data_IF_102285117917
#
_entry.id   IF_102285117917
#
_cell.length_a   1.000
_cell.length_b   1.000
_cell.length_c   1.000
_cell.angle_alpha   90.00
_cell.angle_beta   90.00
_cell.angle_gamma   90.00
#
_symmetry.space_group_name_H-M   'P 1'
#
loop_
_entity.id
_entity.type
_entity.pdbx_description
1 polymer ?
#
# COMPACT_ATOMS: atom_id res chain seq x y z
N UNK A 1 -16.42 29.54 -23.84
CA UNK A 1 -16.44 28.81 -22.89
C UNK A 1 -15.17 28.72 -22.40
N UNK A 2 -14.58 28.02 -23.44
CA UNK A 2 -13.23 28.15 -23.01
C UNK A 2 -12.47 29.28 -22.32
N UNK A 3 -12.21 30.41 -22.54
CA UNK A 3 -11.79 31.04 -21.60
C UNK A 3 -12.33 31.55 -20.25
N UNK A 4 -13.42 30.81 -19.95
CA UNK A 4 -14.13 30.71 -18.17
C UNK A 4 -13.69 29.31 -17.85
N UNK A 5 -12.94 28.57 -18.87
CA UNK A 5 -12.64 27.65 -17.59
C UNK A 5 -11.42 27.49 -17.61
N UNK A 6 -10.44 28.61 -18.45
CA UNK A 6 -9.11 28.83 -18.18
C UNK A 6 -8.95 30.18 -16.68
N UNK A 7 -9.83 31.07 -17.10
CA UNK A 7 -10.09 31.75 -15.65
C UNK A 7 -10.50 31.21 -14.56
N UNK A 8 -11.34 29.89 -14.26
CA UNK A 8 -11.30 29.42 -13.07
C UNK A 8 -10.19 28.35 -12.77
N UNK A 9 -9.42 27.74 -14.03
CA UNK A 9 -8.13 27.11 -13.43
C UNK A 9 -7.13 27.89 -12.78
N UNK A 10 -6.76 29.38 -13.50
CA UNK A 10 -6.11 30.10 -12.92
C UNK A 10 -6.41 30.13 -11.63
N UNK A 11 -7.72 30.37 -11.61
CA UNK A 11 -8.09 31.12 -9.78
C UNK A 11 -9.07 30.41 -9.00
N UNK A 12 -8.11 28.85 -9.11
CA UNK A 12 -9.02 27.13 -8.45
C UNK A 12 -8.63 27.69 -7.02
N UNK A 13 -7.61 28.64 -6.60
CA UNK A 13 -7.41 28.55 -5.19
C UNK A 13 -8.34 29.65 -4.32
N UNK A 14 -9.13 30.51 -5.51
CA UNK A 14 -10.68 31.45 -4.57
C UNK A 14 -11.70 30.14 -4.31
N UNK A 15 -11.57 28.47 -4.69
CA UNK A 15 -12.63 27.58 -4.53
C UNK A 15 -12.24 26.70 -3.98
N UNK A 16 -11.06 26.21 -3.51
CA UNK A 16 -10.54 24.90 -3.40
C UNK A 16 -9.46 25.04 -2.12
N UNK A 17 -9.28 24.42 -1.51
CA UNK A 17 -8.26 24.21 -0.23
C UNK A 17 -7.39 22.74 -0.29
N UNK A 18 -5.52 22.97 -0.21
CA UNK A 18 -4.99 22.03 -0.23
C UNK A 18 -5.11 21.39 0.94
N UNK A 19 -5.36 19.81 1.10
CA UNK A 19 -5.01 19.28 2.46
C UNK A 19 -4.13 18.23 2.07
N UNK A 20 -3.37 17.80 3.35
CA UNK A 20 -1.82 16.51 2.70
C UNK A 20 -2.53 15.55 3.79
N UNK A 21 -2.07 14.41 2.82
CA UNK A 21 -2.71 13.33 3.18
C UNK A 21 -1.05 12.12 3.28
N UNK A 22 -0.95 11.80 4.55
CA UNK A 22 -0.04 10.36 4.37
C UNK A 22 -0.41 9.23 3.86
N UNK A 23 0.51 8.88 2.87
CA UNK A 23 0.46 7.78 2.15
C UNK A 23 1.27 6.61 2.20
N UNK A 24 0.86 5.15 2.76
CA UNK A 24 1.88 4.46 3.16
C UNK A 24 1.97 3.52 1.43
N UNK A 25 2.86 2.76 1.31
CA UNK A 25 3.15 1.91 -0.20
C UNK A 25 4.28 1.16 -0.12
N UNK A 26 3.49 -0.23 0.09
CA UNK A 26 4.00 -1.39 -0.03
C UNK A 26 4.11 -2.27 -0.92
N UNK A 27 5.37 -3.08 -1.27
CA UNK A 27 5.20 -4.07 -2.64
C UNK A 27 5.73 -5.75 -1.64
N UNK A 28 5.10 -6.33 -1.67
CA UNK A 28 5.63 -7.99 -0.96
C UNK A 28 5.32 -9.23 -1.89
N UNK A 29 6.43 -9.54 -2.67
CA UNK A 29 6.58 -10.97 -2.79
C UNK A 29 6.56 -12.51 -2.18
N UNK A 30 5.11 -12.65 -2.15
CA UNK A 30 5.08 -13.37 -0.87
C UNK A 30 4.95 -15.09 -1.51
N UNK A 31 5.75 -15.56 -2.78
CA UNK A 31 6.07 -16.85 -3.12
C UNK A 31 5.30 -17.99 -2.93
N UNK A 32 3.72 -17.89 -3.57
CA UNK A 32 2.82 -18.86 -3.82
C UNK A 32 1.49 -18.51 -2.52
N UNK A 33 1.66 -17.14 -1.83
CA UNK A 33 1.15 -16.57 -0.97
C UNK A 33 0.24 -17.65 0.19
N UNK A 34 0.89 -19.10 0.69
CA UNK A 34 0.81 -19.78 1.43
C UNK A 34 1.54 -19.31 2.62
N UNK A 35 1.69 -18.30 3.06
CA UNK A 35 2.83 -18.28 4.44
C UNK A 35 1.48 -18.09 5.70
N UNK A 36 0.66 -18.11 5.58
CA UNK A 36 -0.42 -18.19 6.59
C UNK A 36 -0.79 -19.30 6.97
N UNK A 37 -0.61 -20.83 6.79
CA UNK A 37 -0.65 -21.69 7.44
C UNK A 37 1.07 -22.51 7.82
N UNK A 38 1.96 -21.80 7.91
CA UNK A 38 3.17 -22.01 9.04
C UNK A 38 3.25 -21.34 9.75
N UNK A 39 3.81 -22.37 10.99
CA UNK A 39 4.70 -21.28 12.51
C UNK A 39 5.60 -20.72 12.38
N UNK A 40 6.74 -21.09 11.11
CA UNK A 40 7.71 -20.25 10.69
C UNK A 40 7.68 -19.16 10.79
N UNK A 41 6.04 -18.61 10.05
CA UNK A 41 6.19 -17.17 10.08
C UNK A 41 5.58 -16.10 11.13
N UNK A 42 5.73 -16.86 12.16
CA UNK A 42 4.95 -15.90 13.42
C UNK A 42 5.59 -14.81 13.88
N UNK A 43 7.03 -14.63 13.68
CA UNK A 43 7.94 -13.97 13.40
C UNK A 43 7.94 -12.36 12.67
N UNK A 44 7.22 -12.39 11.65
CA UNK A 44 7.37 -11.22 10.77
C UNK A 44 5.58 -10.73 10.77
N UNK A 45 5.40 -9.64 11.56
CA UNK A 45 4.42 -8.86 11.67
C UNK A 45 4.25 -7.77 10.30
N UNK A 46 3.16 -7.84 9.81
CA UNK A 46 2.62 -7.13 8.80
C UNK A 46 2.83 -5.64 9.62
N UNK A 47 2.18 -5.18 10.78
CA UNK A 47 3.15 -4.14 11.99
C UNK A 47 4.29 -3.02 11.58
N UNK A 48 5.02 -4.62 11.37
CA UNK A 48 6.37 -4.19 11.70
C UNK A 48 7.16 -3.56 10.24
N UNK A 49 6.50 -4.17 9.31
CA UNK A 49 6.63 -3.75 7.66
C UNK A 49 5.39 -2.18 7.56
N UNK A 50 4.63 -2.47 7.14
CA UNK A 50 3.40 -1.42 7.40
C UNK A 50 3.36 -0.30 8.29
N UNK A 51 3.60 -0.40 9.63
CA UNK A 51 3.03 0.55 10.74
C UNK A 51 4.32 0.93 11.50
N UNK A 52 5.10 -0.05 11.63
CA UNK A 52 6.77 0.32 12.38
C UNK A 52 7.77 0.61 11.69
N UNK A 53 7.88 0.23 10.24
CA UNK A 53 9.20 0.47 9.83
C UNK A 53 9.68 1.44 9.68
N UNK A 54 9.32 2.70 10.40
CA UNK A 54 10.18 3.99 10.48
C UNK A 54 10.73 3.73 11.54
N UNK A 55 10.13 3.62 13.16
CA UNK A 55 11.38 2.94 13.97
C UNK A 55 12.27 1.76 13.98
N UNK A 56 12.30 1.14 13.24
CA UNK A 56 12.95 0.09 12.74
C UNK A 56 14.11 0.51 11.71
N UNK A 57 13.91 1.27 10.89
CA UNK A 57 14.50 1.78 9.91
C UNK A 57 14.91 2.92 9.36
N UNK A 58 15.20 3.79 10.40
CA UNK A 58 14.74 5.16 10.14
C UNK A 58 16.10 5.80 9.20
N UNK A 59 16.84 5.14 8.91
CA UNK A 59 17.90 6.10 7.45
C UNK A 59 17.63 5.23 6.20
N UNK A 60 16.02 5.12 6.18
CA UNK A 60 15.22 4.82 4.52
C UNK A 60 14.18 5.58 4.41
N UNK A 61 14.38 6.69 5.03
CA UNK A 61 12.83 7.00 5.64
C UNK A 61 12.68 8.32 4.45
N UNK A 62 11.09 9.03 3.87
CA UNK A 62 11.53 10.31 3.15
C UNK A 62 11.08 11.39 3.85
N UNK A 63 12.35 12.40 3.50
CA UNK A 63 12.54 13.82 3.80
C UNK A 63 10.98 14.19 4.01
N UNK A 64 10.86 14.88 5.36
CA UNK A 64 9.55 15.89 5.54
C UNK A 64 8.59 15.08 6.02
N UNK A 65 8.45 13.47 5.72
CA UNK A 65 7.23 13.29 6.29
C UNK A 65 7.14 13.43 7.77
N UNK A 66 6.05 13.60 7.84
CA UNK A 66 5.92 13.50 9.95
C UNK A 66 5.12 12.11 10.17
N UNK A 67 6.06 10.96 10.69
CA UNK A 67 5.47 9.74 11.03
C UNK A 67 5.02 9.54 12.13
N UNK A 68 4.39 10.66 13.11
CA UNK A 68 3.83 10.56 14.15
C UNK A 68 2.60 11.00 14.19
N UNK A 69 1.96 11.54 13.09
CA UNK A 69 0.55 11.17 12.13
C UNK A 69 0.31 9.94 11.67
N UNK A 70 -0.63 9.47 11.59
CA UNK A 70 -1.43 8.40 11.16
C UNK A 70 -1.52 8.28 9.57
N UNK A 71 -0.90 7.43 9.18
CA UNK A 71 -1.39 6.93 7.84
C UNK A 71 -2.84 7.22 7.31
N UNK A 72 -3.05 7.63 6.25
CA UNK A 72 -4.45 8.36 5.69
C UNK A 72 -4.83 6.71 4.56
N UNK A 73 -4.02 6.50 3.92
CA UNK A 73 -4.30 6.00 2.41
C UNK A 73 -2.77 4.55 3.07
N UNK A 74 -3.21 3.44 2.65
CA UNK A 74 -2.59 2.25 2.61
C UNK A 74 -2.43 2.01 0.69
N UNK A 75 -1.14 1.64 0.59
CA UNK A 75 -1.50 1.01 -1.26
C UNK A 75 -0.71 -0.23 -0.53
N UNK A 76 -1.38 -1.22 -0.61
CA UNK A 76 -0.33 -2.49 -0.39
C UNK A 76 -0.34 -3.56 -1.99
N UNK A 77 1.08 -3.74 -2.00
CA UNK A 77 0.55 -4.48 -3.66
C UNK A 77 1.57 -6.02 -2.82
N UNK A 78 0.93 -7.18 -3.80
CA UNK A 78 1.34 -8.41 -3.53
C UNK A 78 1.86 -9.10 -4.98
N UNK A 79 2.91 -9.98 -5.10
CA UNK A 79 3.59 -10.84 -6.43
C UNK A 79 3.81 -11.89 -5.84
N UNK A 80 3.14 -12.66 -6.65
CA UNK A 80 3.01 -14.46 -6.53
C UNK A 80 2.05 -15.03 -5.72
N UNK A 81 0.81 -14.10 -4.97
CA UNK A 81 -0.07 -14.35 -4.14
C UNK A 81 -0.25 -15.78 -4.76
N UNK A 82 -0.07 -16.62 -5.59
CA UNK A 82 -0.65 -17.92 -5.97
C UNK A 82 0.70 -18.45 -6.50
N UNK A 83 0.84 -19.94 -6.27
CA UNK A 83 1.99 -20.36 -7.25
C UNK A 83 2.17 -20.32 -8.33
N UNK A 84 3.22 -20.01 -9.18
CA UNK A 84 3.49 -20.21 -10.18
C UNK A 84 3.58 -21.61 -11.21
N UNK A 85 2.06 -21.89 -11.62
CA UNK A 85 2.24 -22.84 -12.46
C UNK A 85 1.30 -22.90 -13.65
N UNK A 86 1.17 -23.75 -14.19
CA UNK A 86 -0.01 -23.68 -15.67
C UNK A 86 -1.55 -22.99 -15.55
N UNK A 87 -1.32 -24.24 -14.15
CA UNK A 87 -3.57 -23.86 -13.98
C UNK A 87 -3.51 -22.25 -13.44
N UNK A 88 -2.48 -21.98 -12.52
CA UNK A 88 -2.76 -21.13 -11.84
C UNK A 88 -2.60 -19.16 -13.35
N UNK A 89 -1.70 -19.77 -14.73
CA UNK A 89 -1.60 -18.66 -15.53
C UNK A 89 -3.03 -18.50 -16.09
N UNK A 90 -3.83 -19.88 -16.25
CA UNK A 90 -4.76 -19.93 -17.06
C UNK A 90 -6.02 -19.80 -15.99
N UNK A 91 -6.08 -19.65 -14.71
CA UNK A 91 -7.38 -19.39 -13.92
C UNK A 91 -6.53 -19.11 -12.02
N UNK A 92 -6.20 -18.46 -12.13
CA UNK A 92 -5.80 -18.32 -10.28
C UNK A 92 -6.85 -18.09 -9.13
N UNK A 93 -6.96 -18.88 -7.93
CA UNK A 93 -7.68 -18.63 -7.09
C UNK A 93 -7.91 -17.44 -6.35
N UNK A 94 -8.73 -16.92 -5.60
CA UNK A 94 -9.03 -15.94 -5.53
C UNK A 94 -8.49 -16.12 -3.51
N UNK A 95 -8.88 -17.32 -3.27
CA UNK A 95 -8.50 -17.73 -1.98
C UNK A 95 -7.30 -16.66 -1.06
N UNK A 96 -6.30 -16.92 -1.45
CA UNK A 96 -5.25 -16.04 -0.66
C UNK A 96 -5.33 -14.66 -0.78
N UNK A 97 -6.28 -14.11 -1.98
CA UNK A 97 -6.29 -12.64 -1.63
C UNK A 97 -6.93 -12.32 -0.86
N UNK A 98 -8.31 -13.20 -0.56
CA UNK A 98 -9.30 -12.82 0.75
C UNK A 98 -8.67 -13.07 1.99
N UNK A 99 -7.90 -14.23 1.90
CA UNK A 99 -7.32 -14.36 3.06
C UNK A 99 -6.17 -13.41 4.29
N UNK A 100 -5.34 -13.23 2.92
CA UNK A 100 -4.46 -11.50 3.13
C UNK A 100 -5.07 -10.30 3.19
N UNK A 101 -6.31 -9.74 2.55
CA UNK A 101 -7.31 -8.77 2.95
C UNK A 101 -8.00 -9.27 4.78
N UNK A 102 -7.81 -9.51 5.29
CA UNK A 102 -7.96 -9.58 6.39
C UNK A 102 -7.24 -9.76 7.36
N UNK A 103 -6.34 -9.72 7.51
CA UNK A 103 -5.24 -9.27 8.28
C UNK A 103 -4.72 -7.82 7.96
#
# INVERSE_FOLDING_TARGET
SERILLSMTRQYKKYSRTETYRVCVGTYNVNGGKHYRRIAYKHQSLADWLLDAHKSHPNVLVDHVDYDRPVDIFAVGFEEIVDLNASNIMSASTTNAREWQKE
#
